data_IF_900058219753
#
_entry.id   IF_900058219753
#
_cell.length_a   1.000
_cell.length_b   1.000
_cell.length_c   1.000
_cell.angle_alpha   90.00
_cell.angle_beta   90.00
_cell.angle_gamma   90.00
#
_symmetry.space_group_name_H-M   'P 1'
#
loop_
_entity.id
_entity.type
_entity.pdbx_description
1 polymer ?
#
# COMPACT_ATOMS: atom_id res chain seq x y z
N UNK A 1 -33.47 1.37 -19.65
CA UNK A 1 -33.66 0.18 -18.75
C UNK A 1 -32.49 0.88 -17.59
N UNK A 2 -32.41 0.29 -16.71
CA UNK A 2 -31.48 0.16 -15.73
C UNK A 2 -30.57 -0.75 -15.72
N UNK A 3 -29.15 -0.86 -16.06
CA UNK A 3 -27.88 -1.55 -16.17
C UNK A 3 -27.28 -1.51 -14.84
N UNK A 4 -26.38 -2.78 -14.34
CA UNK A 4 -25.20 -3.09 -13.49
C UNK A 4 -24.32 -3.63 -14.03
N UNK A 5 -22.94 -2.92 -13.80
CA UNK A 5 -21.43 -4.01 -14.25
C UNK A 5 -21.39 -4.99 -13.54
N UNK A 6 -20.75 -5.96 -14.31
CA UNK A 6 -20.22 -6.75 -13.90
C UNK A 6 -18.88 -7.28 -14.06
N UNK A 7 -17.59 -7.02 -13.01
CA UNK A 7 -16.58 -7.00 -13.13
C UNK A 7 -15.94 -8.03 -12.32
N UNK A 8 -14.94 -8.34 -13.33
CA UNK A 8 -13.90 -9.73 -12.62
C UNK A 8 -12.25 -8.80 -12.94
N UNK A 9 -11.42 -9.01 -12.56
CA UNK A 9 -9.62 -8.84 -12.50
C UNK A 9 -9.24 -9.82 -12.56
N UNK A 10 -8.35 -10.18 -12.99
CA UNK A 10 -6.74 -10.59 -12.98
C UNK A 10 -5.87 -10.09 -12.79
N UNK A 11 -5.11 -10.95 -11.64
CA UNK A 11 -4.07 -9.29 -10.96
C UNK A 11 -2.80 -10.45 -11.29
N UNK A 12 -1.86 -9.76 -12.08
CA UNK A 12 -0.23 -10.92 -11.50
C UNK A 12 0.38 -9.90 -11.08
N UNK A 13 1.26 -10.98 -10.12
CA UNK A 13 2.13 -10.18 -9.19
C UNK A 13 3.65 -10.84 -9.05
N UNK A 14 4.30 -10.49 -9.85
CA UNK A 14 6.09 -10.59 -9.69
C UNK A 14 6.53 -10.49 -8.22
N UNK A 15 7.04 -11.70 -8.23
CA UNK A 15 7.19 -12.09 -6.73
C UNK A 15 8.83 -11.85 -6.53
N UNK A 16 8.99 -11.33 -5.47
CA UNK A 16 10.51 -10.81 -5.44
C UNK A 16 11.37 -11.68 -4.63
N UNK A 17 11.63 -13.09 -5.29
CA UNK A 17 12.73 -13.77 -5.29
C UNK A 17 14.24 -13.22 -5.65
N UNK A 18 14.93 -14.01 -4.99
CA UNK A 18 16.39 -13.87 -5.77
C UNK A 18 16.70 -14.72 -7.04
N UNK A 19 16.26 -15.73 -7.64
CA UNK A 19 16.22 -16.55 -8.50
C UNK A 19 14.87 -16.86 -9.38
N UNK A 20 14.41 -17.01 -10.53
CA UNK A 20 13.54 -17.01 -11.61
C UNK A 20 12.69 -18.17 -10.58
N UNK A 21 11.55 -18.68 -11.27
CA UNK A 21 10.59 -19.74 -11.01
C UNK A 21 11.53 -20.93 -11.16
N UNK A 22 11.78 -21.18 -12.25
CA UNK A 22 12.28 -22.95 -12.32
C UNK A 22 13.51 -22.79 -13.07
N UNK A 23 14.41 -21.82 -12.57
CA UNK A 23 15.97 -21.45 -12.95
C UNK A 23 16.81 -20.95 -12.04
N UNK A 24 17.88 -20.89 -12.06
CA UNK A 24 19.40 -20.11 -11.16
C UNK A 24 19.22 -18.56 -11.27
N UNK A 25 18.86 -17.95 -12.74
CA UNK A 25 19.24 -17.25 -12.86
C UNK A 25 18.81 -15.86 -12.25
N UNK A 26 19.23 -14.71 -11.51
CA UNK A 26 18.71 -13.82 -10.55
C UNK A 26 18.01 -13.06 -11.40
N UNK A 27 16.93 -12.44 -10.64
CA UNK A 27 15.94 -11.76 -10.46
C UNK A 27 16.31 -9.89 -9.96
N UNK A 28 16.76 -9.56 -11.16
CA UNK A 28 17.27 -7.87 -10.85
C UNK A 28 16.83 -7.33 -12.03
N UNK A 29 15.92 -5.86 -11.27
CA UNK A 29 15.77 -5.09 -12.30
C UNK A 29 16.63 -4.09 -12.77
N UNK A 30 16.24 -3.50 -14.07
CA UNK A 30 17.35 -2.54 -14.55
C UNK A 30 18.61 -2.68 -15.16
N UNK A 31 18.82 -4.44 -15.34
CA UNK A 31 20.27 -4.71 -15.99
C UNK A 31 20.52 -4.69 -17.11
N UNK A 32 21.58 -4.65 -17.83
CA UNK A 32 22.04 -5.05 -19.11
C UNK A 32 20.76 -6.00 -19.81
N UNK A 33 20.53 -5.82 -20.88
CA UNK A 33 19.13 -6.49 -21.75
C UNK A 33 20.19 -8.14 -22.13
N UNK A 34 19.33 -9.06 -21.67
CA UNK A 34 19.88 -10.26 -21.52
C UNK A 34 21.24 -10.79 -20.88
N UNK A 35 20.95 -10.26 -19.46
CA UNK A 35 22.65 -10.75 -19.19
C UNK A 35 21.82 -11.62 -17.77
N UNK A 36 20.85 -11.79 -17.41
CA UNK A 36 20.28 -12.08 -16.46
C UNK A 36 19.31 -13.39 -16.77
N UNK A 37 20.01 -14.29 -17.55
CA UNK A 37 19.22 -15.35 -17.76
C UNK A 37 20.19 -16.46 -17.66
N UNK A 38 19.48 -18.01 -17.81
CA UNK A 38 19.97 -19.06 -17.56
C UNK A 38 19.35 -19.96 -18.91
N UNK A 39 20.25 -20.98 -19.54
CA UNK A 39 20.13 -21.89 -20.29
C UNK A 39 18.80 -22.40 -20.54
N UNK A 40 17.64 -22.99 -19.66
CA UNK A 40 16.55 -23.06 -19.52
C UNK A 40 15.27 -22.21 -20.03
N UNK A 41 16.06 -20.42 -19.46
CA UNK A 41 14.92 -19.38 -19.67
C UNK A 41 15.55 -19.15 -21.21
N UNK A 42 16.34 -19.36 -21.92
CA UNK A 42 16.46 -19.49 -23.59
C UNK A 42 15.86 -20.91 -24.25
N UNK A 43 15.46 -21.69 -22.90
CA UNK A 43 15.20 -23.01 -23.84
C UNK A 43 15.78 -24.08 -24.91
N UNK A 44 17.12 -24.07 -24.16
CA UNK A 44 18.21 -24.60 -24.31
C UNK A 44 18.35 -26.38 -24.45
N UNK A 45 18.34 -27.28 -25.39
CA UNK A 45 17.84 -28.07 -25.09
C UNK A 45 18.91 -29.36 -24.25
N UNK A 46 18.07 -30.16 -23.42
CA UNK A 46 18.67 -30.75 -22.29
C UNK A 46 18.69 -30.04 -20.62
N UNK A 47 17.86 -29.27 -20.60
CA UNK A 47 17.73 -27.98 -19.70
C UNK A 47 16.49 -28.42 -19.21
N UNK A 48 16.53 -29.20 -17.52
CA UNK A 48 14.95 -29.00 -16.64
C UNK A 48 14.63 -28.13 -15.88
N UNK A 49 13.59 -28.03 -15.35
CA UNK A 49 12.96 -26.53 -15.01
C UNK A 49 12.64 -27.43 -12.74
N UNK A 50 13.28 -25.96 -11.95
CA UNK A 50 12.92 -27.08 -10.75
C UNK A 50 12.59 -25.64 -9.99
N UNK A 51 11.55 -25.87 -9.46
CA UNK A 51 10.49 -25.13 -8.33
C UNK A 51 11.39 -24.34 -7.28
N UNK A 52 11.09 -22.81 -7.58
CA UNK A 52 11.56 -22.46 -6.65
C UNK A 52 11.15 -22.36 -4.94
N UNK A 53 11.28 -22.62 -4.04
CA UNK A 53 10.82 -23.11 -2.76
C UNK A 53 10.42 -21.50 -2.44
N UNK A 54 11.40 -19.91 -2.29
CA UNK A 54 10.82 -19.44 -1.80
C UNK A 54 9.56 -18.64 -2.32
N UNK A 55 9.79 -19.09 -4.12
CA UNK A 55 8.41 -18.52 -4.69
C UNK A 55 6.66 -19.21 -4.15
N UNK A 56 6.68 -20.84 -4.14
CA UNK A 56 6.57 -21.45 -3.16
C UNK A 56 6.12 -21.00 -1.84
N UNK A 57 6.59 -20.21 -1.02
CA UNK A 57 6.40 -19.58 0.60
C UNK A 57 6.05 -18.22 0.21
N UNK A 58 6.14 -17.90 -0.70
CA UNK A 58 5.42 -16.22 -0.77
C UNK A 58 3.86 -16.66 -1.36
N UNK A 59 3.96 -17.64 -2.58
CA UNK A 59 2.12 -18.10 -2.70
C UNK A 59 1.57 -18.49 -1.34
N UNK A 60 1.76 -19.22 -0.84
CA UNK A 60 1.36 -19.69 0.75
C UNK A 60 0.98 -18.45 1.78
N UNK A 61 1.90 -17.06 1.80
CA UNK A 61 1.68 -15.95 2.48
C UNK A 61 0.72 -15.36 1.64
N UNK A 62 0.61 -15.55 0.28
CA UNK A 62 -0.39 -14.45 -0.21
C UNK A 62 -1.84 -15.02 0.04
N UNK A 63 -2.06 -16.84 -0.39
CA UNK A 63 -3.10 -17.56 0.31
C UNK A 63 -3.71 -17.50 1.20
N UNK A 64 -3.05 -17.53 2.54
CA UNK A 64 -3.39 -17.34 3.81
C UNK A 64 -4.02 -15.37 3.89
N UNK A 65 -3.35 -14.67 3.24
CA UNK A 65 -3.86 -13.17 3.15
C UNK A 65 -5.04 -13.09 2.92
N UNK A 66 -5.35 -13.97 1.67
CA UNK A 66 -6.66 -14.37 0.80
C UNK A 66 -7.58 -14.93 1.42
N UNK A 67 -7.69 -15.43 3.25
CA UNK A 67 -8.19 -16.61 3.18
C UNK A 67 -8.49 -17.76 1.70
N UNK A 68 -7.53 -18.28 1.61
CA UNK A 68 -7.81 -19.04 0.50
C UNK A 68 -7.62 -20.89 1.08
N UNK A 69 -8.28 -21.87 0.24
CA UNK A 69 -8.19 -23.30 1.02
C UNK A 69 -6.48 -23.24 0.30
N UNK A 70 -5.27 -23.88 0.62
CA UNK A 70 -3.68 -23.48 -0.26
C UNK A 70 -3.94 -25.34 -0.20
N UNK A 71 -3.73 -26.14 -1.71
CA UNK A 71 -3.56 -27.14 -1.84
C UNK A 71 -1.81 -27.72 -2.05
N UNK A 72 -2.13 -28.85 -0.78
CA UNK A 72 -0.93 -29.37 -0.19
C UNK A 72 0.14 -30.25 -1.21
N UNK A 73 -0.69 -30.44 -2.37
CA UNK A 73 0.34 -30.54 -3.78
C UNK A 73 0.16 -29.90 -4.97
N UNK A 74 1.38 -29.88 -4.90
CA UNK A 74 2.03 -29.03 -6.06
C UNK A 74 2.01 -29.31 -7.68
N UNK A 75 0.88 -29.14 -8.42
CA UNK A 75 1.12 -30.02 -9.65
C UNK A 75 1.23 -28.49 -10.92
N UNK A 76 1.84 -28.68 -11.73
CA UNK A 76 2.56 -27.71 -12.88
C UNK A 76 1.71 -28.18 -13.96
N UNK A 77 1.29 -27.54 -15.22
CA UNK A 77 0.86 -27.60 -16.24
C UNK A 77 1.49 -26.73 -17.44
N UNK A 78 1.84 -27.30 -18.20
CA UNK A 78 1.78 -26.74 -19.83
C UNK A 78 1.22 -25.63 -20.61
N UNK A 79 0.89 -24.29 -20.30
CA UNK A 79 -0.55 -23.66 -21.80
C UNK A 79 0.69 -23.20 -22.33
N UNK A 80 0.39 -23.94 -23.61
CA UNK A 80 1.07 -24.02 -24.64
C UNK A 80 0.93 -22.82 -25.89
N UNK A 81 1.92 -21.94 -26.17
CA UNK A 81 1.03 -20.69 -27.30
C UNK A 81 2.78 -20.33 -27.86
N UNK A 82 2.85 -20.00 -29.46
CA UNK A 82 3.89 -19.62 -29.57
C UNK A 82 3.64 -18.28 -30.03
N UNK A 83 5.07 -17.17 -29.08
CA UNK A 83 5.11 -15.91 -29.23
C UNK A 83 6.58 -15.52 -29.39
N UNK A 84 7.12 -14.68 -29.56
CA UNK A 84 8.89 -14.18 -29.19
C UNK A 84 9.67 -14.17 -27.71
N UNK A 85 8.28 -13.90 -27.27
CA UNK A 85 8.36 -13.74 -25.55
C UNK A 85 8.68 -15.09 -24.46
N UNK A 86 8.07 -15.70 -25.67
CA UNK A 86 8.29 -17.07 -24.77
C UNK A 86 9.14 -18.31 -25.75
N UNK A 87 10.52 -18.39 -25.10
CA UNK A 87 11.08 -19.64 -26.01
C UNK A 87 10.77 -20.90 -26.47
N UNK A 88 10.44 -21.26 -25.13
CA UNK A 88 10.02 -22.67 -24.76
C UNK A 88 8.91 -23.62 -25.49
N UNK A 89 8.13 -22.30 -26.53
CA UNK A 89 6.83 -22.17 -26.89
C UNK A 89 5.89 -22.57 -25.62
N UNK A 90 6.00 -22.81 -24.56
CA UNK A 90 5.12 -22.51 -23.44
C UNK A 90 5.07 -22.52 -22.38
N UNK A 91 4.16 -21.65 -21.41
CA UNK A 91 4.53 -21.18 -20.57
C UNK A 91 4.47 -22.41 -18.86
N UNK A 92 4.99 -22.42 -18.38
CA UNK A 92 4.48 -23.23 -16.71
C UNK A 92 4.12 -22.51 -15.62
N UNK A 93 2.80 -23.15 -15.84
CA UNK A 93 1.83 -22.78 -14.90
C UNK A 93 1.04 -23.60 -14.00
N UNK A 94 -0.41 -23.08 -13.34
CA UNK A 94 -1.26 -24.01 -12.86
C UNK A 94 -2.55 -24.14 -13.23
N UNK A 95 -2.86 -25.14 -14.15
CA UNK A 95 -4.34 -25.08 -14.70
C UNK A 95 -5.35 -25.55 -13.69
N UNK A 96 -5.04 -26.35 -13.45
CA UNK A 96 -6.59 -27.94 -12.79
C UNK A 96 -5.79 -27.59 -11.82
N UNK A 97 -4.93 -27.25 -11.01
CA UNK A 97 -4.43 -27.29 -9.42
C UNK A 97 -3.71 -26.47 -9.32
N UNK A 98 -4.48 -25.31 -8.72
CA UNK A 98 -3.91 -23.70 -8.41
C UNK A 98 -3.07 -24.11 -6.83
N UNK A 99 -2.76 -23.47 -6.83
CA UNK A 99 -2.11 -23.87 -5.17
C UNK A 99 -3.00 -22.69 -4.43
N UNK A 100 -4.03 -22.29 -4.60
CA UNK A 100 -4.73 -21.61 -3.83
C UNK A 100 -6.62 -21.39 -4.18
N UNK A 101 -7.07 -21.79 -3.85
CA UNK A 101 -8.56 -21.93 -4.31
C UNK A 101 -9.83 -21.08 -3.21
N UNK A 102 -10.63 -21.08 -3.94
CA UNK A 102 -11.52 -20.00 -3.07
C UNK A 102 -11.69 -19.34 -1.83
N UNK A 103 -11.12 -17.78 -2.15
CA UNK A 103 -10.40 -17.32 -1.00
C UNK A 103 -11.55 -15.95 -1.16
N UNK A 104 -11.31 -14.89 -0.31
CA UNK A 104 -12.41 -13.20 -0.25
C UNK A 104 -11.11 -12.38 0.19
N UNK A 105 -11.98 -11.04 -0.33
CA UNK A 105 -11.21 -10.02 -0.04
C UNK A 105 -12.27 -9.19 0.49
N UNK A 106 -12.06 -8.16 2.36
CA UNK A 106 -13.30 -7.35 2.08
C UNK A 106 -12.58 -5.67 1.48
N UNK A 107 -13.30 -5.19 1.17
CA UNK A 107 -13.50 -3.52 0.69
C UNK A 107 -14.22 -2.88 1.06
N UNK A 108 -13.73 -1.28 1.79
CA UNK A 108 -15.24 -0.71 2.26
C UNK A 108 -15.44 0.65 1.05
N UNK A 109 -16.40 0.69 1.00
CA UNK A 109 -17.10 1.26 0.32
C UNK A 109 -18.50 1.87 1.00
N UNK A 110 -18.45 3.35 0.81
CA UNK A 110 -19.30 4.36 1.75
C UNK A 110 -19.54 4.13 3.31
N UNK A 111 -18.45 3.44 3.98
CA UNK A 111 -18.18 3.02 5.11
C UNK A 111 -19.29 2.03 5.31
N UNK A 112 -19.04 0.83 4.13
CA UNK A 112 -19.71 -0.56 4.59
C UNK A 112 -18.67 -1.40 3.84
N UNK A 113 -18.39 -2.35 4.77
CA UNK A 113 -17.78 -3.69 4.15
C UNK A 113 -18.12 -4.29 3.13
N UNK A 114 -17.45 -4.91 1.97
CA UNK A 114 -18.07 -5.60 1.12
C UNK A 114 -16.79 -6.47 0.68
N UNK A 115 -17.80 -7.80 0.97
CA UNK A 115 -16.90 -8.84 0.56
C UNK A 115 -16.52 -9.58 -1.19
N UNK A 116 -15.82 -9.91 -1.56
CA UNK A 116 -15.29 -9.60 -2.96
C UNK A 116 -14.76 -11.38 -2.81
N UNK A 117 -15.54 -12.50 -4.19
CA UNK A 117 -15.13 -13.59 -3.73
C UNK A 117 -13.47 -13.71 -4.47
N UNK A 118 -12.70 -15.06 -4.47
CA UNK A 118 -11.31 -14.82 -5.54
C UNK A 118 -11.62 -16.05 -5.16
N UNK A 119 -11.14 -16.42 -7.27
CA UNK A 119 -11.81 -17.70 -7.38
C UNK A 119 -10.60 -19.12 -7.19
N UNK A 120 -9.44 -18.15 -7.71
CA UNK A 120 -7.92 -19.02 -7.54
C UNK A 120 -6.77 -17.80 -7.59
N UNK A 121 -5.81 -18.69 -7.18
CA UNK A 121 -4.13 -17.89 -7.28
C UNK A 121 -3.59 -19.28 -7.79
N UNK A 122 -2.63 -19.15 -8.97
CA UNK A 122 -1.87 -19.79 -9.04
C UNK A 122 -0.54 -19.37 -9.70
N UNK A 123 0.54 -20.16 -9.53
CA UNK A 123 1.89 -19.95 -9.79
C UNK A 123 2.06 -20.00 -11.47
N UNK A 124 3.17 -19.05 -11.72
CA UNK A 124 3.42 -19.19 -13.19
C UNK A 124 4.77 -18.38 -13.26
N UNK A 125 5.68 -18.38 -14.79
CA UNK A 125 6.65 -17.45 -14.62
C UNK A 125 6.14 -16.68 -16.18
N UNK A 126 6.84 -15.75 -15.41
CA UNK A 126 6.44 -14.41 -16.43
C UNK A 126 7.77 -14.74 -17.63
N UNK A 127 6.62 -13.89 -18.67
CA UNK A 127 7.13 -14.00 -20.37
C UNK A 127 8.68 -13.10 -20.66
N UNK A 128 9.10 -12.65 -21.49
CA UNK A 128 10.56 -11.61 -21.75
C UNK A 128 9.78 -10.40 -21.65
N UNK A 129 10.29 -9.14 -22.11
CA UNK A 129 9.71 -8.17 -22.12
C UNK A 129 10.19 -7.59 -23.70
N UNK A 130 9.23 -7.07 -24.05
CA UNK A 130 9.29 -6.71 -26.17
C UNK A 130 9.11 -5.60 -25.93
N UNK A 131 10.02 -4.78 -26.96
CA UNK A 131 9.77 -3.23 -26.75
C UNK A 131 9.44 -3.42 -28.97
N UNK A 132 8.36 -3.05 -29.23
CA UNK A 132 7.90 -2.44 -30.33
C UNK A 132 7.97 -1.68 -31.28
N UNK A 133 8.86 -1.75 -32.41
CA UNK A 133 9.04 -0.07 -33.23
C UNK A 133 8.08 -1.17 -34.57
N UNK A 134 8.55 0.22 -35.40
CA UNK A 134 7.60 0.14 -36.65
C UNK A 134 8.08 -0.97 -37.56
N UNK A 135 9.51 -1.53 -37.63
CA UNK A 135 9.90 -2.24 -38.31
C UNK A 135 10.47 -3.77 -38.00
N UNK A 136 10.98 -3.49 -36.29
CA UNK A 136 11.74 -4.27 -35.50
C UNK A 136 10.89 -4.51 -34.33
N UNK A 137 11.23 -5.62 -33.17
CA UNK A 137 11.26 -5.79 -31.85
C UNK A 137 12.14 -6.57 -31.66
N UNK A 138 12.16 -5.41 -30.24
CA UNK A 138 13.47 -6.14 -29.16
C UNK A 138 13.26 -6.48 -28.43
N UNK A 139 13.72 -7.67 -27.75
CA UNK A 139 13.35 -9.04 -26.59
C UNK A 139 14.76 -9.09 -26.10
N UNK A 140 14.15 -8.27 -24.46
CA UNK A 140 14.54 -8.55 -23.64
C UNK A 140 14.07 -9.83 -22.30
N UNK A 141 15.09 -10.92 -22.51
CA UNK A 141 15.05 -12.30 -22.06
C UNK A 141 15.38 -12.13 -20.32
N UNK A 142 15.86 -11.10 -19.61
CA UNK A 142 15.52 -11.00 -18.30
C UNK A 142 14.66 -11.03 -17.23
N UNK A 143 13.67 -11.00 -17.82
CA UNK A 143 12.39 -10.99 -17.22
C UNK A 143 11.80 -11.99 -17.00
N UNK A 144 12.04 -12.91 -18.47
CA UNK A 144 11.53 -14.85 -18.47
C UNK A 144 11.98 -15.44 -17.69
N UNK A 145 11.04 -16.28 -17.06
CA UNK A 145 11.10 -16.83 -16.21
C UNK A 145 11.11 -16.49 -14.47
N UNK A 146 11.03 -14.90 -13.68
CA UNK A 146 10.19 -14.50 -13.14
C UNK A 146 9.34 -14.97 -12.91
N UNK A 147 9.43 -15.17 -11.40
CA UNK A 147 8.23 -15.78 -10.47
C UNK A 147 6.99 -15.25 -10.84
N UNK A 148 5.95 -15.14 -11.38
CA UNK A 148 4.87 -14.84 -11.04
C UNK A 148 3.60 -15.30 -10.44
N UNK A 149 2.71 -14.91 -9.54
CA UNK A 149 1.18 -15.42 -9.57
C UNK A 149 0.02 -14.39 -9.65
N UNK A 150 -0.41 -15.27 -10.40
CA UNK A 150 -1.74 -14.84 -10.75
C UNK A 150 -3.10 -14.94 -9.99
N UNK A 151 -3.78 -13.72 -9.38
CA UNK A 151 -4.96 -13.60 -8.58
C UNK A 151 -6.12 -13.79 -8.89
N UNK A 152 -7.21 -14.46 -9.65
CA UNK A 152 -8.43 -14.42 -10.26
C UNK A 152 -9.81 -14.05 -9.51
N UNK A 153 -10.12 -12.52 -9.31
CA UNK A 153 -11.51 -12.45 -8.64
C UNK A 153 -12.66 -13.26 -9.40
N UNK A 154 -13.67 -13.53 -8.52
CA UNK A 154 -14.97 -14.00 -8.95
C UNK A 154 -15.12 -12.65 -9.45
N UNK A 155 -16.37 -12.16 -10.33
CA UNK A 155 -17.04 -11.11 -11.30
C UNK A 155 -18.35 -10.84 -10.46
N UNK A 156 -17.76 -10.25 -9.33
CA UNK A 156 -18.74 -9.44 -7.59
C UNK A 156 -18.69 -8.25 -7.62
N UNK A 157 -17.74 -7.75 -8.49
CA UNK A 157 -17.69 -6.01 -8.12
C UNK A 157 -18.47 -5.29 -9.27
N UNK A 158 -18.97 -4.71 -9.49
CA UNK A 158 -20.33 -3.33 -9.64
C UNK A 158 -19.97 -2.13 -9.52
N UNK A 159 -18.78 -1.15 -9.47
CA UNK A 159 -17.90 -0.54 -9.95
C UNK A 159 -16.95 -0.43 -10.22
N UNK A 160 -16.40 0.62 -10.89
CA UNK A 160 -14.55 1.07 -11.39
C UNK A 160 -13.77 1.72 -9.67
N UNK A 161 -14.74 2.02 -8.75
CA UNK A 161 -14.22 2.27 -7.42
C UNK A 161 -14.40 1.03 -6.56
N UNK A 162 -15.10 0.34 -7.19
CA UNK A 162 -15.05 -1.25 -5.87
C UNK A 162 -13.53 -1.66 -6.57
N UNK A 163 -13.34 -2.11 -8.02
CA UNK A 163 -12.36 -2.55 -8.39
C UNK A 163 -11.03 -2.53 -7.76
N UNK A 164 -11.11 -0.43 -8.09
CA UNK A 164 -9.69 0.28 -7.52
C UNK A 164 -9.46 -0.11 -6.16
N UNK A 165 -10.39 0.03 -5.19
CA UNK A 165 -10.47 -0.44 -3.72
C UNK A 165 -9.46 -2.04 -3.27
N UNK A 166 -10.24 -2.90 -4.64
CA UNK A 166 -9.42 -3.99 -4.40
C UNK A 166 -8.14 -4.12 -4.83
N UNK A 167 -8.15 -3.57 -5.85
CA UNK A 167 -6.51 -3.78 -6.45
C UNK A 167 -5.39 -3.07 -5.29
N UNK A 168 -6.26 -2.05 -4.94
CA UNK A 168 -5.14 -1.20 -3.42
C UNK A 168 -5.14 -2.35 -2.43
N UNK A 169 -6.31 -3.31 -2.29
CA UNK A 169 -5.90 -4.33 -0.58
C UNK A 169 -4.90 -5.11 -1.45
N UNK A 170 -5.03 -5.53 -2.55
CA UNK A 170 -3.77 -6.67 -3.03
C UNK A 170 -2.78 -6.13 -2.78
N UNK A 171 -2.44 -4.85 -3.89
CA UNK A 171 -1.46 -4.44 -3.53
C UNK A 171 -0.69 -4.55 -1.91
N UNK A 172 -1.70 -3.84 -1.38
CA UNK A 172 -1.50 -3.67 0.38
C UNK A 172 -0.46 -5.25 0.50
N UNK A 173 -1.31 -6.19 0.60
CA UNK A 173 -0.85 -7.60 0.84
C UNK A 173 0.46 -7.64 0.82
N UNK A 174 0.53 -7.62 -0.79
CA UNK A 174 2.04 -8.29 -1.32
C UNK A 174 3.12 -7.35 -0.76
N UNK A 175 2.84 -5.87 -0.81
CA UNK A 175 3.75 -5.34 -0.28
C UNK A 175 4.06 -5.56 1.22
N UNK A 176 2.89 -5.72 1.97
CA UNK A 176 3.30 -5.22 4.16
C UNK A 176 3.64 -6.95 4.00
N UNK A 177 3.09 -8.22 2.94
CA UNK A 177 3.59 -9.24 3.53
C UNK A 177 5.41 -9.80 3.00
N UNK A 178 5.99 -8.82 1.75
CA UNK A 178 7.14 -8.27 1.70
C UNK A 178 7.77 -9.17 0.30
N UNK A 179 6.46 -9.83 -0.45
CA UNK A 179 6.23 -11.09 -1.44
C UNK A 179 6.41 -10.19 -2.72
N UNK A 180 6.26 -8.89 -3.01
CA UNK A 180 6.50 -8.14 -3.92
C UNK A 180 6.68 -6.73 -3.62
N UNK A 181 7.11 -5.42 -4.53
CA UNK A 181 6.94 -3.78 -4.39
C UNK A 181 5.73 -3.49 -4.44
N UNK A 182 4.86 -4.29 -5.51
CA UNK A 182 4.01 -3.88 -5.65
C UNK A 182 3.38 -2.26 -6.49
N UNK A 183 4.60 -2.24 -7.97
CA UNK A 183 4.49 -1.07 -8.46
C UNK A 183 4.08 -1.62 -10.06
N UNK A 184 2.66 -0.66 -10.34
CA UNK A 184 2.30 -1.20 -11.44
C UNK A 184 3.06 -0.09 -12.68
N UNK A 185 3.80 0.55 -12.57
CA UNK A 185 4.74 1.19 -13.62
C UNK A 185 5.90 0.55 -13.69
N UNK A 186 6.22 0.12 -13.02
CA UNK A 186 7.35 -1.24 -13.64
C UNK A 186 6.92 -2.37 -13.81
N UNK A 187 5.88 -2.87 -13.90
CA UNK A 187 5.14 -4.25 -14.23
C UNK A 187 5.08 -5.13 -13.10
N UNK A 188 5.93 -5.09 -11.85
CA UNK A 188 5.85 -6.28 -11.02
C UNK A 188 4.31 -6.16 -10.43
N UNK A 189 3.35 -5.31 -10.58
CA UNK A 189 1.92 -5.65 -10.12
C UNK A 189 1.22 -5.29 -11.50
N UNK A 190 0.42 -5.66 -12.63
CA UNK A 190 -0.39 -5.79 -13.62
C UNK A 190 -1.82 -5.99 -13.22
N UNK A 191 -2.77 -5.40 -13.81
CA UNK A 191 -4.15 -5.89 -13.59
C UNK A 191 -4.98 -5.92 -14.80
N UNK A 192 -5.73 -7.06 -15.34
CA UNK A 192 -6.38 -7.07 -16.73
C UNK A 192 -7.61 -7.08 -15.78
N UNK A 193 -8.68 -6.04 -16.64
CA UNK A 193 -10.11 -5.42 -16.23
C UNK A 193 -10.91 -6.76 -17.09
N UNK A 194 -11.81 -7.68 -16.78
CA UNK A 194 -13.19 -8.13 -17.37
C UNK A 194 -13.87 -7.11 -16.78
N UNK A 195 -15.08 -6.58 -17.80
CA UNK A 195 -16.07 -5.75 -17.69
C UNK A 195 -17.52 -6.35 -18.35
N UNK A 196 -18.56 -6.57 -18.21
CA UNK A 196 -20.05 -6.62 -18.95
C UNK A 196 -20.88 -5.70 -17.94
N UNK A 197 -22.13 -5.43 -18.73
CA UNK A 197 -22.86 -5.35 -18.43
C UNK A 197 -24.32 -5.59 -18.85
N UNK A 198 -25.12 -5.92 -17.41
CA UNK A 198 -26.65 -6.66 -17.91
C UNK A 198 -27.75 -5.78 -16.86
N UNK A 199 -29.11 -6.24 -17.62
CA UNK A 199 -29.95 -5.57 -17.06
C UNK A 199 -30.30 -5.83 -15.75
N UNK A 200 -30.39 -5.00 -14.48
CA UNK A 200 -30.38 -5.02 -12.94
C UNK A 200 -31.73 -6.14 -12.67
N UNK A 201 -30.99 -7.23 -12.37
CA UNK A 201 -31.80 -8.03 -11.89
C UNK A 201 -32.03 -9.19 -12.46
N UNK A 202 -31.17 -9.32 -13.47
CA UNK A 202 -31.29 -10.59 -15.07
C UNK A 202 -29.99 -11.46 -14.29
N UNK A 203 -29.90 -12.91 -14.34
CA UNK A 203 -29.03 -13.42 -14.20
C UNK A 203 -27.78 -13.66 -15.41
N UNK A 204 -28.82 -13.20 -15.92
CA UNK A 204 -27.40 -13.36 -17.70
C UNK A 204 -26.93 -12.07 -18.00
N UNK A 205 -25.41 -12.94 -18.13
CA UNK A 205 -24.02 -12.23 -18.20
C UNK A 205 -24.28 -11.65 -19.55
N UNK A 206 -23.83 -9.89 -19.65
CA UNK A 206 -23.28 -9.52 -20.81
C UNK A 206 -22.14 -10.14 -21.43
N UNK A 207 -21.69 -9.11 -22.44
CA UNK A 207 -20.87 -10.11 -23.33
C UNK A 207 -19.52 -8.95 -22.53
N UNK A 208 -18.71 -9.96 -22.42
CA UNK A 208 -17.39 -9.57 -21.37
C UNK A 208 -16.30 -8.91 -22.83
N UNK A 209 -15.73 -7.76 -22.28
CA UNK A 209 -14.89 -6.92 -23.09
C UNK A 209 -13.39 -6.92 -21.91
N UNK A 210 -12.52 -7.57 -22.34
CA UNK A 210 -11.01 -7.46 -20.70
C UNK A 210 -10.29 -6.03 -21.88
N UNK A 211 -10.30 -5.12 -20.60
CA UNK A 211 -9.05 -4.25 -20.91
C UNK A 211 -7.52 -4.25 -19.92
N UNK A 212 -6.96 -4.28 -21.02
CA UNK A 212 -5.58 -4.45 -20.90
C UNK A 212 -4.50 -3.27 -20.47
N UNK A 213 -3.22 -3.37 -20.07
CA UNK A 213 -2.17 -2.29 -19.57
C UNK A 213 -2.86 -1.56 -19.06
N UNK A 214 -2.91 -1.15 -17.87
CA UNK A 214 -3.65 -0.43 -16.96
C UNK A 214 -2.07 0.07 -16.27
N UNK A 215 -1.82 0.94 -16.18
CA UNK A 215 -0.70 1.45 -15.98
C UNK A 215 -0.68 2.19 -14.07
N UNK A 216 -2.14 2.30 -13.69
CA UNK A 216 -1.71 3.18 -12.73
C UNK A 216 -3.33 2.55 -11.81
N UNK A 217 -3.16 2.35 -10.56
CA UNK A 217 -4.71 2.39 -9.67
C UNK A 217 -5.75 3.12 -9.86
N UNK A 218 -5.66 4.25 -10.29
CA UNK A 218 -6.96 5.01 -10.31
C UNK A 218 -6.99 5.25 -12.24
N UNK A 219 -6.47 4.59 -12.62
CA UNK A 219 -6.74 4.16 -14.17
C UNK A 219 -7.40 3.11 -13.94
N UNK A 220 -7.69 2.52 -13.35
CA UNK A 220 -8.61 1.21 -13.54
C UNK A 220 -9.91 1.50 -12.77
N UNK A 221 -10.30 2.37 -12.37
CA UNK A 221 -12.09 2.99 -11.82
C UNK A 221 -11.93 3.56 -13.22
N UNK A 222 -11.57 4.92 -13.84
CA UNK A 222 -11.46 5.53 -15.15
C UNK A 222 -12.04 4.97 -16.42
N UNK A 223 -10.56 3.55 -16.27
CA UNK A 223 -11.06 2.55 -17.93
C UNK A 223 -12.37 1.73 -17.44
N UNK A 224 -12.80 1.36 -16.42
CA UNK A 224 -14.06 0.95 -16.53
C UNK A 224 -15.34 1.63 -16.52
N UNK A 225 -15.38 2.90 -15.95
CA UNK A 225 -16.46 4.04 -15.95
C UNK A 225 -16.85 4.34 -16.94
N UNK A 226 -15.62 4.42 -17.77
CA UNK A 226 -15.88 4.58 -19.48
C UNK A 226 -16.33 3.58 -20.45
N UNK A 227 -15.90 2.13 -20.10
CA UNK A 227 -15.95 0.76 -21.19
C UNK A 227 -17.59 0.69 -20.34
N UNK A 228 -18.22 0.86 -18.82
CA UNK A 228 -19.71 1.03 -18.50
C UNK A 228 -20.17 2.01 -19.18
N UNK A 229 -19.96 2.77 -19.70
CA UNK A 229 -20.91 3.65 -20.03
C UNK A 229 -20.85 3.70 -21.89
N UNK A 230 -19.93 3.29 -22.85
CA UNK A 230 -19.04 2.72 -24.06
C UNK A 230 -20.44 1.67 -24.13
N UNK A 231 -20.67 0.40 -23.09
CA UNK A 231 -21.06 -0.57 -23.92
C UNK A 231 -23.14 -0.73 -23.52
N UNK A 232 -22.96 0.45 -22.45
CA UNK A 232 -24.68 1.29 -22.52
C UNK A 232 -24.85 1.45 -23.76
N UNK A 233 -24.24 2.68 -24.68
CA UNK A 233 -24.37 3.66 -25.64
C UNK A 233 -25.08 2.82 -26.76
N UNK A 234 -23.86 1.12 -26.55
CA UNK A 234 -24.08 0.28 -27.55
C UNK A 234 -25.31 0.13 -28.01
N UNK A 235 -25.52 -0.82 -26.27
CA UNK A 235 -26.94 -1.27 -25.97
C UNK A 235 -28.42 -0.56 -26.35
N UNK A 236 -28.20 0.94 -26.24
CA UNK A 236 -29.18 1.71 -26.41
C UNK A 236 -29.08 2.08 -27.21
N UNK A 237 -28.26 2.07 -28.37
CA UNK A 237 -28.26 2.36 -29.79
C UNK A 237 -28.83 1.20 -30.68
N UNK A 238 -29.02 0.20 -29.85
CA UNK A 238 -29.64 -1.06 -30.53
C UNK A 238 -28.11 -2.12 -30.89
N UNK A 239 -27.51 -1.77 -31.01
CA UNK A 239 -26.07 -2.26 -31.00
C UNK A 239 -25.70 -3.57 -30.57
N UNK A 240 -24.76 -4.27 -30.66
CA UNK A 240 -24.18 -5.70 -29.72
C UNK A 240 -23.14 -5.14 -29.25
N UNK A 241 -22.63 -5.19 -27.89
CA UNK A 241 -21.47 -4.98 -27.99
C UNK A 241 -20.58 -6.84 -27.96
N UNK A 242 -19.34 -6.44 -28.87
CA UNK A 242 -18.41 -7.68 -29.23
C UNK A 242 -17.77 -7.77 -28.00
N UNK A 243 -17.26 -9.42 -28.06
CA UNK A 243 -16.36 -9.36 -27.16
C UNK A 243 -14.87 -8.96 -27.74
N UNK A 244 -14.21 -8.45 -27.36
CA UNK A 244 -12.53 -7.81 -27.87
C UNK A 244 -11.59 -7.53 -26.57
N UNK A 245 -10.64 -7.21 -27.13
CA UNK A 245 -9.73 -7.09 -26.04
C UNK A 245 -8.92 -5.12 -26.48
N UNK A 246 -9.15 -4.74 -25.23
CA UNK A 246 -9.39 -3.06 -25.66
C UNK A 246 -8.05 -2.91 -24.22
N UNK A 247 -7.56 -1.10 -24.77
CA UNK A 247 -6.31 -0.46 -23.49
C UNK A 247 -6.58 1.26 -23.08
N UNK A 248 -6.59 0.89 -21.97
CA UNK A 248 -6.86 2.57 -21.81
C UNK A 248 -5.66 3.67 -22.14
N UNK A 249 -6.18 4.52 -22.43
CA UNK A 249 -5.18 5.38 -23.25
C UNK A 249 -5.72 6.32 -22.51
N UNK A 250 -4.70 7.32 -21.52
CA UNK A 250 -5.22 8.38 -20.31
C UNK A 250 -5.08 9.66 -21.42
N UNK A 251 -4.54 9.76 -21.94
CA UNK A 251 -4.34 11.17 -23.11
C UNK A 251 -5.86 11.33 -23.54
N UNK A 252 -6.49 10.37 -24.18
CA UNK A 252 -7.70 10.20 -24.62
C UNK A 252 -8.99 10.40 -23.38
N UNK A 253 -8.25 9.56 -22.64
CA UNK A 253 -9.27 9.23 -21.38
C UNK A 253 -10.53 8.29 -22.10
N UNK A 254 -10.02 7.12 -22.70
CA UNK A 254 -11.15 6.44 -23.02
C UNK A 254 -10.60 4.82 -23.54
N UNK A 255 -10.88 4.04 -23.81
CA UNK A 255 -10.21 2.53 -23.65
C UNK A 255 -10.30 2.60 -25.37
N UNK A 256 -9.30 1.72 -25.90
CA UNK A 256 -9.23 2.13 -27.54
C UNK A 256 -9.08 0.33 -28.05
N UNK A 257 -10.07 0.00 -28.81
CA UNK A 257 -9.74 -1.49 -29.44
C UNK A 257 -8.67 -2.02 -29.76
N UNK A 258 -7.88 -3.01 -28.97
CA UNK A 258 -6.54 -3.40 -29.93
C UNK A 258 -6.65 -4.72 -30.69
N UNK A 259 -8.18 -5.51 -30.02
CA UNK A 259 -8.10 -6.77 -31.11
C UNK A 259 -10.12 -7.61 -31.26
N UNK A 260 -9.91 -7.94 -31.95
CA UNK A 260 -11.66 -8.19 -31.86
C UNK A 260 -10.85 -10.07 -31.30
N UNK A 261 -11.85 -10.50 -30.36
CA UNK A 261 -11.74 -12.02 -29.77
C UNK A 261 -12.83 -12.70 -30.56
N UNK A 262 -12.15 -13.49 -31.67
CA UNK A 262 -13.32 -13.98 -32.97
C UNK A 262 -13.10 -15.75 -32.31
N UNK A 263 -12.18 -16.34 -31.35
CA UNK A 263 -11.86 -17.12 -31.22
C UNK A 263 -11.02 -17.55 -29.87
N UNK A 264 -11.89 -18.26 -28.61
CA UNK A 264 -11.02 -18.25 -27.66
C UNK A 264 -9.83 -19.28 -28.37
N UNK A 265 -8.63 -19.24 -27.83
CA UNK A 265 -7.38 -19.78 -28.08
C UNK A 265 -7.25 -21.06 -27.04
N UNK A 266 -7.64 -22.45 -27.93
CA UNK A 266 -7.62 -23.22 -27.12
C UNK A 266 -5.66 -23.94 -26.65
N UNK A 267 -5.22 -23.18 -25.84
CA UNK A 267 -3.96 -23.67 -25.18
C UNK A 267 -3.60 -24.74 -25.10
N UNK A 268 -4.16 -25.64 -25.33
CA UNK A 268 -3.87 -27.34 -25.04
C UNK A 268 -3.23 -27.81 -23.93
N UNK A 269 -3.87 -27.45 -22.88
CA UNK A 269 -3.02 -27.60 -21.64
C UNK A 269 -3.06 -28.93 -20.59
N UNK A 270 -1.66 -29.35 -20.76
CA UNK A 270 -0.94 -30.44 -20.09
C UNK A 270 0.03 -30.48 -19.09
N UNK A 271 0.24 -31.67 -18.17
CA UNK A 271 0.90 -31.37 -17.32
C UNK A 271 2.31 -31.66 -17.47
N UNK A 272 3.03 -30.58 -16.73
CA UNK A 272 4.79 -30.34 -16.79
C UNK A 272 4.93 -31.77 -16.81
N UNK A 273 5.82 -32.79 -17.88
CA UNK A 273 6.28 -33.71 -17.33
C UNK A 273 7.76 -34.02 -17.28
N UNK A 274 8.58 -33.07 -16.87
CA UNK A 274 9.89 -32.41 -15.87
C UNK A 274 9.70 -31.94 -14.28
N UNK A 275 8.24 -31.59 -13.87
CA UNK A 275 8.24 -31.42 -12.39
C UNK A 275 7.04 -32.13 -12.19
N UNK A 276 7.62 -33.30 -11.32
CA UNK A 276 7.03 -34.18 -10.27
C UNK A 276 5.85 -33.43 -9.06
N UNK A 277 4.84 -33.78 -9.04
CA UNK A 277 3.75 -33.50 -7.99
C UNK A 277 4.64 -33.62 -6.72
N UNK A 278 4.83 -32.23 -6.14
CA UNK A 278 5.60 -31.81 -4.83
C UNK A 278 4.52 -31.87 -3.71
N UNK A 279 4.57 -33.08 -3.10
CA UNK A 279 3.54 -33.01 -1.63
C UNK A 279 4.38 -31.82 -0.49
N UNK A 280 3.50 -30.71 -0.24
CA UNK A 280 3.96 -29.96 1.28
C UNK A 280 3.19 -30.23 2.39
N UNK A 281 4.11 -30.77 3.34
CA UNK A 281 4.07 -30.90 4.51
C UNK A 281 3.18 -29.87 5.47
N UNK A 282 2.19 -30.44 6.26
CA UNK A 282 1.97 -29.26 6.99
C UNK A 282 2.80 -28.65 7.75
N UNK A 283 3.37 -29.12 8.10
CA UNK A 283 5.10 -28.57 9.27
C UNK A 283 5.17 -26.94 8.00
N UNK A 284 5.52 -27.67 6.60
CA UNK A 284 6.04 -26.46 5.82
C UNK A 284 5.06 -25.14 5.28
N UNK A 285 3.64 -25.53 5.55
CA UNK A 285 2.50 -24.79 4.96
C UNK A 285 2.50 -23.76 6.55
N UNK A 286 2.64 -24.66 7.38
CA UNK A 286 2.46 -23.83 9.02
C UNK A 286 3.90 -22.86 8.45
N UNK A 287 4.80 -23.41 8.54
CA UNK A 287 6.23 -22.64 9.25
C UNK A 287 6.16 -21.56 8.12
N UNK A 288 5.54 -21.21 6.58
CA UNK A 288 5.39 -20.37 5.53
C UNK A 288 4.72 -19.30 5.84
N UNK A 289 3.32 -19.41 6.31
CA UNK A 289 2.16 -18.84 7.32
C UNK A 289 2.84 -17.84 8.46
N UNK A 290 3.05 -18.80 9.51
CA UNK A 290 4.18 -18.21 10.56
C UNK A 290 5.32 -17.21 10.25
N UNK A 291 6.04 -17.09 8.91
CA UNK A 291 6.93 -16.11 8.37
C UNK A 291 6.80 -15.06 7.71
N UNK A 292 5.16 -15.44 7.70
CA UNK A 292 4.36 -13.70 6.66
C UNK A 292 4.39 -12.48 7.46
N UNK A 293 5.28 -11.88 7.41
CA UNK A 293 5.08 -10.26 8.12
C UNK A 293 3.95 -9.93 8.62
N UNK A 294 3.91 -8.73 9.88
CA UNK A 294 2.82 -8.41 10.05
C UNK A 294 1.85 -7.23 8.83
N UNK A 295 0.91 -8.18 7.98
CA UNK A 295 -0.24 -6.85 7.49
C UNK A 295 -0.42 -5.71 7.82
N UNK A 296 -1.11 -4.93 6.68
CA UNK A 296 -1.19 -3.46 7.43
C UNK A 296 -2.54 -3.36 8.02
N UNK A 297 -3.52 -4.21 8.16
CA UNK A 297 -4.53 -4.59 8.82
C UNK A 297 -4.12 -4.43 10.24
N UNK A 298 -3.36 -5.86 10.43
CA UNK A 298 -3.31 -6.34 11.98
C UNK A 298 -2.78 -4.86 12.72
N UNK A 299 -1.31 -4.32 11.84
CA UNK A 299 -0.49 -3.20 12.32
C UNK A 299 -2.14 -1.76 12.53
N UNK A 300 -2.51 -1.18 11.74
CA UNK A 300 -3.59 -0.75 12.03
C UNK A 300 -4.39 -1.11 13.54
N UNK A 301 -4.73 -2.27 13.39
CA UNK A 301 -5.67 -2.81 14.79
C UNK A 301 -4.44 -2.58 15.86
N UNK A 302 -3.40 -3.04 15.82
CA UNK A 302 -2.19 -2.65 16.68
C UNK A 302 -2.21 -0.99 17.29
N UNK A 303 -2.00 -0.30 16.16
CA UNK A 303 -2.07 0.90 16.48
C UNK A 303 -3.20 1.73 17.20
N UNK A 304 -4.61 1.39 16.82
CA UNK A 304 -5.36 1.68 17.66
C UNK A 304 -5.99 1.03 18.91
N UNK A 305 -5.37 -0.36 18.92
CA UNK A 305 -5.73 -1.17 20.30
C UNK A 305 -4.49 -0.75 21.77
N UNK A 306 -3.22 -0.90 20.93
CA UNK A 306 -2.27 -0.55 22.28
C UNK A 306 -1.57 0.41 21.83
N UNK A 307 -1.78 1.07 21.29
CA UNK A 307 -0.86 2.51 20.85
C UNK A 307 -1.77 3.68 21.28
N UNK A 308 -3.45 3.71 21.07
CA UNK A 308 -4.35 4.62 21.04
C UNK A 308 -4.49 5.26 20.41
N UNK A 309 -4.11 5.14 19.04
CA UNK A 309 -4.22 6.23 17.98
C UNK A 309 -5.92 5.74 17.55
N UNK A 310 -6.28 7.09 16.82
CA UNK A 310 -7.91 7.31 15.99
C UNK A 310 -7.50 6.61 14.75
N UNK A 311 -8.64 6.24 14.31
CA UNK A 311 -8.83 5.37 12.94
C UNK A 311 -8.02 6.14 11.82
N UNK A 312 -8.27 7.58 11.96
CA UNK A 312 -7.67 7.88 10.89
C UNK A 312 -6.16 7.93 10.78
N UNK A 313 -5.45 8.46 11.97
CA UNK A 313 -3.93 8.55 12.11
C UNK A 313 -3.29 6.55 11.86
N UNK A 314 -4.29 5.89 12.65
CA UNK A 314 -3.30 4.69 12.38
C UNK A 314 -3.69 4.50 10.43
N UNK A 315 -4.69 4.75 9.87
CA UNK A 315 -4.77 4.61 8.47
C UNK A 315 -3.78 5.18 7.93
N UNK A 316 -3.47 6.41 7.87
CA UNK A 316 -2.18 6.97 7.14
C UNK A 316 -0.84 6.63 7.35
N UNK A 317 -0.89 6.26 8.63
CA UNK A 317 0.45 5.02 9.06
C UNK A 317 0.61 3.80 8.37
N UNK A 318 -0.72 2.74 8.03
CA UNK A 318 -0.08 1.73 7.34
C UNK A 318 -0.84 2.22 5.54
N UNK A 319 -0.73 3.33 5.48
CA UNK A 319 -0.89 3.47 3.59
C UNK A 319 0.05 3.35 2.82
N UNK A 320 1.40 3.34 3.11
CA UNK A 320 2.93 2.36 2.80
C UNK A 320 3.56 1.75 3.74
N UNK A 321 4.17 1.20 3.20
CA UNK A 321 4.40 -0.06 4.16
C UNK A 321 6.10 0.80 4.82
N UNK A 322 6.71 1.35 3.74
CA UNK A 322 7.76 1.85 4.39
C UNK A 322 7.89 3.50 5.41
N UNK A 323 6.56 3.79 5.74
CA UNK A 323 6.18 5.01 6.74
C UNK A 323 5.69 4.03 8.00
N UNK A 324 5.10 2.81 7.44
CA UNK A 324 4.90 1.94 8.34
C UNK A 324 5.88 1.41 9.33
N UNK A 325 7.13 1.13 8.73
CA UNK A 325 7.89 0.73 9.13
C UNK A 325 8.69 1.84 9.83
N UNK A 326 9.25 2.62 9.46
CA UNK A 326 9.65 4.04 10.21
C UNK A 326 8.87 4.28 11.60
N UNK A 327 7.49 4.49 11.45
CA UNK A 327 7.06 4.61 12.82
C UNK A 327 7.48 3.43 13.80
N UNK A 328 7.32 2.49 13.17
CA UNK A 328 7.48 1.14 13.86
C UNK A 328 9.20 1.28 14.56
N UNK A 329 9.67 1.71 13.94
CA UNK A 329 11.31 2.21 14.56
C UNK A 329 11.19 2.67 15.16
N UNK A 330 10.34 4.76 15.05
CA UNK A 330 10.48 5.34 16.34
C UNK A 330 9.61 4.98 17.69
N UNK A 331 8.87 3.90 17.59
CA UNK A 331 8.27 3.24 18.78
C UNK A 331 9.10 2.76 19.46
N UNK A 332 10.47 2.09 19.09
CA UNK A 332 11.38 1.31 20.25
C UNK A 332 11.70 2.55 20.94
N UNK A 333 12.20 3.68 20.44
CA UNK A 333 12.73 4.94 21.25
C UNK A 333 12.12 5.52 22.36
N UNK A 334 10.36 5.61 21.83
CA UNK A 334 9.84 6.36 22.35
C UNK A 334 8.07 6.10 22.66
N UNK A 335 7.85 6.24 24.03
CA UNK A 335 6.06 5.89 24.06
C UNK A 335 5.17 6.91 23.90
N UNK A 336 5.61 8.12 23.20
CA UNK A 336 4.38 9.08 22.93
C UNK A 336 4.21 8.65 21.46
N UNK A 337 3.40 7.87 21.77
CA UNK A 337 3.11 7.23 20.63
C UNK A 337 2.27 8.19 19.59
N UNK A 338 1.00 8.64 20.55
CA UNK A 338 0.06 9.65 19.36
C UNK A 338 0.77 11.10 18.93
N UNK A 339 1.88 11.18 19.47
CA UNK A 339 2.40 12.70 19.22
C UNK A 339 3.69 11.84 17.82
N UNK A 340 4.45 10.60 18.01
CA UNK A 340 4.96 10.05 17.35
C UNK A 340 4.61 10.31 16.07
N UNK A 341 3.13 9.83 16.05
CA UNK A 341 2.25 9.90 14.49
C UNK A 341 1.73 10.49 14.11
N UNK A 342 1.45 11.54 14.84
CA UNK A 342 1.44 13.14 14.45
C UNK A 342 2.93 13.89 13.96
N UNK A 343 3.72 13.41 14.28
CA UNK A 343 4.85 14.04 13.60
C UNK A 343 4.96 13.68 12.08
N UNK A 344 5.20 12.34 12.34
CA UNK A 344 5.15 11.17 11.08
C UNK A 344 3.84 11.96 9.48
N UNK A 345 2.88 11.77 10.56
CA UNK A 345 2.11 12.40 9.46
C UNK A 345 1.71 13.58 8.74
N UNK A 346 2.32 14.55 9.53
CA UNK A 346 1.66 16.13 9.45
C UNK A 346 3.60 16.54 9.28
N UNK A 347 4.49 16.60 9.78
CA UNK A 347 5.59 17.29 9.99
C UNK A 347 6.89 16.35 8.72
N UNK A 348 6.96 15.22 9.04
CA UNK A 348 7.44 14.52 7.94
C UNK A 348 7.23 14.32 6.91
N UNK A 349 5.60 14.05 6.50
CA UNK A 349 4.99 13.50 5.66
C UNK A 349 5.11 14.86 4.45
N UNK A 350 4.61 16.10 5.16
CA UNK A 350 4.87 17.46 4.56
C UNK A 350 6.46 17.63 4.02
N UNK A 351 7.72 17.35 4.85
CA UNK A 351 8.91 17.60 4.34
C UNK A 351 8.94 16.71 3.09
N UNK A 352 8.52 15.56 2.80
CA UNK A 352 8.97 14.25 2.09
C UNK A 352 8.36 14.66 0.50
N UNK A 353 6.57 15.76 0.99
CA UNK A 353 5.97 15.71 -0.37
C UNK A 353 6.83 17.21 -0.48
N UNK A 354 6.74 17.95 0.13
CA UNK A 354 7.78 19.46 -0.57
C UNK A 354 9.07 19.46 -1.42
N UNK A 355 9.92 18.31 -1.27
CA UNK A 355 10.97 17.69 -1.86
C UNK A 355 11.01 16.57 -2.56
N UNK A 356 9.89 15.87 -2.51
CA UNK A 356 9.29 15.04 -3.26
C UNK A 356 10.28 13.69 -3.33
N UNK A 357 10.13 13.63 -1.95
CA UNK A 357 11.02 12.17 -1.33
C UNK A 357 10.83 11.00 -1.29
N UNK A 358 10.90 9.85 -0.92
CA UNK A 358 10.29 8.64 -0.40
C UNK A 358 11.15 8.95 1.43
N UNK A 359 10.52 8.39 2.27
CA UNK A 359 10.92 7.91 3.41
C UNK A 359 12.42 7.42 3.39
N UNK A 360 12.51 6.26 2.29
CA UNK A 360 13.98 5.88 2.62
C UNK A 360 15.47 7.10 2.53
N UNK A 361 14.69 7.93 1.83
CA UNK A 361 15.44 9.45 1.75
C UNK A 361 15.43 10.60 2.88
N UNK A 362 14.77 10.31 4.12
CA UNK A 362 14.49 11.35 4.70
C UNK A 362 15.72 10.92 5.83
N UNK A 363 16.27 12.85 5.89
CA UNK A 363 17.56 12.76 6.61
C UNK A 363 17.64 12.00 7.59
N UNK A 364 16.87 12.14 8.81
CA UNK A 364 16.22 11.76 10.14
C UNK A 364 16.20 10.39 10.33
N UNK A 365 16.68 10.08 11.17
CA UNK A 365 16.55 8.32 11.48
C UNK A 365 15.54 8.26 12.55
N UNK A 366 15.07 7.45 12.85
CA UNK A 366 13.97 7.08 13.89
C UNK A 366 14.43 7.32 14.96
N UNK A 367 15.38 7.07 15.35
CA UNK A 367 16.40 7.81 16.45
C UNK A 367 16.20 9.11 16.67
N UNK A 368 17.03 9.66 16.09
CA UNK A 368 17.16 11.21 15.87
C UNK A 368 15.67 11.89 16.00
N UNK A 369 14.37 11.76 15.48
CA UNK A 369 12.89 12.12 15.31
C UNK A 369 12.71 12.11 16.84
N UNK A 370 12.84 10.70 17.30
CA UNK A 370 12.38 9.57 18.42
C UNK A 370 12.77 11.11 20.05
N UNK A 371 14.20 11.46 20.06
CA UNK A 371 14.71 12.42 20.55
C UNK A 371 14.31 13.59 20.82
N UNK A 372 13.49 13.80 19.71
CA UNK A 372 13.10 15.53 19.07
C UNK A 372 11.47 15.63 20.35
N UNK A 373 11.23 14.21 20.05
CA UNK A 373 9.50 13.78 20.23
C UNK A 373 9.17 13.72 21.80
N UNK A 374 10.50 13.30 22.35
CA UNK A 374 10.82 13.05 23.99
C UNK A 374 10.96 13.91 23.97
N UNK A 375 11.38 15.45 23.76
CA UNK A 375 11.78 16.42 24.36
C UNK A 375 10.56 17.35 24.58
N UNK A 376 9.55 17.36 23.49
CA UNK A 376 7.98 17.74 23.93
C UNK A 376 7.59 17.13 24.72
N UNK A 377 7.29 15.36 24.44
CA UNK A 377 6.73 14.89 25.59
C UNK A 377 6.86 14.89 27.04
N UNK A 378 8.01 15.43 27.27
CA UNK A 378 8.75 15.62 28.86
C UNK A 378 8.37 17.43 29.20
N UNK A 379 8.03 17.93 28.33
CA UNK A 379 7.68 19.60 28.40
C UNK A 379 9.26 20.06 28.70
N UNK A 380 10.31 20.05 27.88
CA UNK A 380 11.49 20.74 27.78
C UNK A 380 11.33 21.47 26.76
N UNK A 381 10.54 21.52 25.72
CA UNK A 381 10.15 22.55 24.71
C UNK A 381 8.40 22.55 24.48
N UNK A 382 7.98 23.49 23.69
CA UNK A 382 7.17 23.55 23.16
C UNK A 382 6.90 23.57 21.65
N UNK A 383 5.80 22.75 21.35
CA UNK A 383 5.69 22.49 19.97
C UNK A 383 6.16 23.16 18.92
N UNK A 384 6.14 24.12 19.43
CA UNK A 384 6.64 25.72 18.34
C UNK A 384 8.04 25.86 17.94
N UNK A 385 8.39 25.46 19.25
CA UNK A 385 9.97 25.32 19.27
C UNK A 385 10.74 23.83 18.99
N UNK A 386 9.67 22.93 18.98
CA UNK A 386 10.28 21.42 18.07
C UNK A 386 10.18 21.75 16.67
N UNK A 387 9.42 22.57 16.21
CA UNK A 387 9.33 22.60 14.38
C UNK A 387 10.42 23.19 14.26
N UNK A 388 10.83 24.65 14.60
CA UNK A 388 12.23 25.01 14.73
C UNK A 388 13.73 24.26 14.68
N UNK A 389 13.14 23.54 15.80
CA UNK A 389 14.83 22.56 16.42
C UNK A 389 14.40 21.50 15.42
N UNK A 390 13.35 20.84 14.75
CA UNK A 390 13.11 19.98 13.88
C UNK A 390 13.78 20.15 12.29
N UNK A 391 13.64 21.94 11.78
CA UNK A 391 14.12 22.00 10.72
C UNK A 391 15.54 22.21 10.60
N UNK A 392 15.71 23.03 12.19
CA UNK A 392 17.26 23.17 12.13
C UNK A 392 18.61 21.69 11.98
N UNK A 393 17.69 20.31 13.23
CA UNK A 393 17.84 19.20 12.47
C UNK A 393 18.16 19.05 10.76
N UNK A 394 17.25 19.16 10.14
CA UNK A 394 17.22 18.90 8.66
C UNK A 394 18.33 19.91 7.94
N UNK A 395 18.35 20.89 8.03
CA UNK A 395 19.45 21.81 7.69
C UNK A 395 20.62 21.68 8.09
N UNK A 396 21.15 21.54 8.92
CA UNK A 396 22.59 20.74 9.57
C UNK A 396 22.82 19.23 9.29
N UNK A 397 21.90 18.51 9.23
CA UNK A 397 22.07 17.34 9.85
C UNK A 397 22.64 16.64 11.15
N UNK A 398 22.18 17.51 12.43
CA UNK A 398 22.49 17.63 13.56
C UNK A 398 21.64 16.93 14.63
N UNK A 399 21.88 16.25 15.83
CA UNK A 399 20.46 15.97 16.71
C UNK A 399 19.96 17.17 17.50
N UNK A 400 18.88 16.87 17.75
CA UNK A 400 17.85 17.67 18.58
C UNK A 400 18.56 18.45 19.52
N UNK A 401 18.93 18.01 20.84
CA UNK A 401 19.91 18.85 21.97
C UNK A 401 20.96 19.87 20.94
N UNK A 402 21.80 19.28 19.91
CA UNK A 402 22.78 20.13 19.32
C UNK A 402 21.95 21.53 18.57
N UNK A 403 20.83 21.10 18.24
CA UNK A 403 19.86 22.53 17.29
C UNK A 403 19.31 23.08 18.54
N UNK A 404 18.79 22.95 19.79
CA UNK A 404 17.99 23.14 20.33
C UNK A 404 19.55 24.33 21.01
N UNK A 405 21.12 24.03 20.93
CA UNK A 405 21.91 24.64 21.34
C UNK A 405 22.27 25.99 21.14
N UNK A 406 22.18 25.37 19.60
CA UNK A 406 22.38 26.62 18.46
C UNK A 406 21.08 27.65 18.35
N UNK A 407 19.98 27.19 18.59
CA UNK A 407 19.43 28.34 18.38
C UNK A 407 18.72 28.76 19.62
N UNK A 408 19.26 28.76 20.73
CA UNK A 408 19.64 29.34 21.76
C UNK A 408 18.06 28.94 22.65
N UNK A 409 17.56 27.91 22.48
CA UNK A 409 16.25 27.33 22.99
C UNK A 409 16.48 26.95 24.50
N UNK A 410 16.46 27.32 25.17
CA UNK A 410 16.32 27.44 27.03
C UNK A 410 15.03 26.46 26.95
N UNK A 411 15.00 25.68 27.57
CA UNK A 411 14.31 24.43 28.58
C UNK A 411 12.77 25.32 29.22
N UNK A 412 11.96 24.83 28.89
CA UNK A 412 10.86 25.41 29.46
C UNK A 412 10.78 24.98 31.05
N UNK A 413 10.14 26.83 31.83
CA UNK A 413 10.47 26.11 33.34
C UNK A 413 8.93 25.37 34.13
N UNK A 414 9.49 24.13 34.42
CA UNK A 414 8.21 23.78 34.78
C UNK A 414 8.13 23.69 36.29
N UNK A 415 8.62 24.61 37.10
CA UNK A 415 8.47 24.73 38.36
C UNK A 415 6.89 25.36 38.80
N UNK A 416 6.74 24.16 39.26
CA UNK A 416 5.06 24.68 39.63
C UNK A 416 5.20 25.79 40.43
N UNK A 417 6.49 25.72 41.66
CA UNK A 417 5.92 27.00 42.68
C UNK A 417 6.50 28.25 41.85
N UNK A 418 7.13 28.62 41.00
CA UNK A 418 7.23 29.87 40.25
C UNK A 418 6.15 30.10 39.48
N UNK A 419 5.33 29.11 38.59
CA UNK A 419 4.34 29.32 37.94
C UNK A 419 3.35 29.86 38.78
N UNK A 420 3.00 29.09 39.79
CA UNK A 420 2.20 29.67 41.04
C UNK A 420 2.19 31.88 41.17
N UNK A 421 3.30 31.76 41.60
CA UNK A 421 3.77 32.87 41.80
C UNK A 421 3.77 34.07 40.62
N UNK A 422 4.22 33.59 39.40
CA UNK A 422 3.49 34.58 38.21
C UNK A 422 2.23 34.50 38.31
N UNK A 423 1.73 33.57 37.87
CA UNK A 423 -0.22 33.32 38.35
C UNK A 423 -0.45 34.44 39.31
N UNK A 424 -0.19 34.41 40.13
CA UNK A 424 -0.50 35.03 41.16
C UNK A 424 -0.29 36.37 40.98
N UNK A 425 0.53 36.79 40.64
CA UNK A 425 0.93 38.71 39.95
C UNK A 425 -0.39 38.42 38.62
N UNK A 426 -0.17 37.99 37.73
CA UNK A 426 -0.98 37.84 36.54
C UNK A 426 -2.27 38.37 37.32
N UNK A 427 -2.77 37.68 38.16
CA UNK A 427 -4.60 37.46 38.27
C UNK A 427 -4.81 38.63 39.21
N UNK A 428 -3.39 39.33 40.03
CA UNK A 428 -3.69 40.53 40.58
C UNK A 428 -3.67 41.73 39.95
N UNK A 429 -2.82 41.71 38.29
CA UNK A 429 -3.21 42.82 37.73
C UNK A 429 -4.25 42.49 36.62
N UNK A 430 -5.02 41.41 36.63
CA UNK A 430 -6.09 41.49 35.28
C UNK A 430 -7.43 40.70 36.59
N UNK A 431 -8.13 41.99 37.26
CA UNK A 431 -9.36 41.59 37.80
C UNK A 431 -10.51 41.21 37.42
N UNK A 432 -10.43 42.07 36.28
CA UNK A 432 -11.54 42.19 35.26
C UNK A 432 -11.86 40.79 35.01
N UNK A 433 -10.97 40.00 33.88
CA UNK A 433 -10.53 38.90 33.88
C UNK A 433 -10.83 37.79 34.92
N UNK A 434 -10.85 38.13 35.92
CA UNK A 434 -11.57 36.78 37.23
C UNK A 434 -12.85 36.62 36.93
N UNK A 435 -13.58 38.43 37.05
CA UNK A 435 -14.93 38.11 36.64
C UNK A 435 -15.58 37.19 35.78
N UNK A 436 -14.94 37.84 34.58
CA UNK A 436 -15.65 37.39 33.24
C UNK A 436 -14.95 36.02 33.18
N UNK A 437 -14.25 34.92 33.97
CA UNK A 437 -13.59 34.10 34.24
C UNK A 437 -15.06 33.06 34.84
N UNK A 438 -15.28 33.91 36.13
CA UNK A 438 -16.89 33.58 36.71
C UNK A 438 -18.11 33.65 35.88
N UNK A 439 -18.05 34.36 35.35
CA UNK A 439 -19.77 34.57 34.26
C UNK A 439 -19.32 33.56 33.28
N UNK A 440 -18.84 32.14 33.35
CA UNK A 440 -18.55 31.47 32.03
C UNK A 440 -17.97 31.99 30.51
N UNK A 441 -17.37 33.28 30.59
CA UNK A 441 -16.88 33.57 29.44
C UNK A 441 -15.30 32.92 28.84
N UNK A 442 -15.74 31.85 28.04
CA UNK A 442 -14.38 30.94 27.87
C UNK A 442 -13.14 31.53 27.29
N UNK A 443 -12.98 32.43 26.55
CA UNK A 443 -12.21 33.47 26.57
C UNK A 443 -11.39 33.98 27.66
N UNK A 444 -11.70 34.52 28.80
CA UNK A 444 -10.71 34.69 29.85
C UNK A 444 -9.61 33.76 30.41
N UNK A 445 -10.10 32.82 30.34
CA UNK A 445 -8.48 31.83 30.63
C UNK A 445 -8.16 31.61 29.54
N UNK A 446 -7.95 31.77 27.89
CA UNK A 446 -7.28 31.86 26.88
C UNK A 446 -6.05 33.09 27.04
N UNK A 447 -6.77 34.34 27.61
CA UNK A 447 -6.51 35.49 27.77
C UNK A 447 -5.60 35.45 28.75
N UNK A 448 -5.71 34.94 30.23
CA UNK A 448 -4.81 34.89 31.34
C UNK A 448 -3.67 33.92 31.23
N UNK A 449 -3.76 33.01 30.60
CA UNK A 449 -2.61 32.40 30.23
C UNK A 449 -1.78 33.07 29.20
N UNK A 450 -2.25 33.79 27.92
CA UNK A 450 -1.82 34.66 27.39
C UNK A 450 -0.58 35.58 28.12
N UNK A 451 -1.32 36.25 29.29
CA UNK A 451 -0.60 37.18 30.06
C UNK A 451 0.05 36.73 30.61
N UNK A 452 0.36 35.50 31.18
CA UNK A 452 1.15 34.70 31.81
C UNK A 452 2.70 34.55 31.07
N UNK A 453 2.42 33.62 29.91
CA UNK A 453 3.30 34.14 28.86
C UNK A 453 3.90 35.32 28.40
N UNK A 454 3.25 35.61 28.23
CA UNK A 454 4.17 37.23 27.63
C UNK A 454 4.95 38.04 28.73
N UNK A 455 4.45 38.18 29.86
CA UNK A 455 5.08 38.18 31.05
C UNK A 455 6.50 37.12 31.25
N UNK A 456 6.47 35.88 30.90
CA UNK A 456 7.49 35.10 31.32
C UNK A 456 8.44 34.99 29.78
N UNK A 457 8.01 35.76 28.76
CA UNK A 457 8.62 35.95 27.42
C UNK A 457 8.42 34.02 26.39
N UNK A 458 6.77 33.38 26.66
CA UNK A 458 6.98 32.28 26.14
C UNK A 458 7.99 30.97 27.48
N UNK A 459 8.84 31.34 27.64
CA UNK A 459 9.36 30.15 29.06
C UNK A 459 8.81 29.58 29.98
N UNK A 460 7.84 29.64 30.05
CA UNK A 460 7.05 29.12 31.21
C UNK A 460 5.80 27.77 30.28
N UNK A 461 5.91 26.78 31.60
CA UNK A 461 4.61 25.84 30.54
C UNK A 461 3.75 26.25 30.40
N UNK A 462 2.86 25.68 29.26
CA UNK A 462 1.60 26.28 28.90
C UNK A 462 0.32 25.58 29.70
N UNK A 463 0.64 24.24 29.74
CA UNK A 463 -0.18 23.41 30.33
C UNK A 463 -0.07 23.29 31.68
N UNK A 464 0.91 23.31 32.51
CA UNK A 464 0.98 23.70 33.99
C UNK A 464 0.23 25.34 34.08
N UNK A 465 0.47 25.89 33.48
CA UNK A 465 0.38 27.18 33.24
C UNK A 465 -1.22 27.20 33.77
N UNK A 466 -1.77 26.76 32.68
CA UNK A 466 -3.37 26.28 32.61
C UNK A 466 -3.54 25.84 33.50
N UNK A 467 -3.28 24.45 34.04
CA UNK A 467 -3.42 23.65 35.35
C UNK A 467 -4.20 24.69 36.41
N UNK A 468 -2.57 25.29 36.73
CA UNK A 468 -2.43 26.23 37.89
C UNK A 468 -3.71 27.38 38.23
N UNK A 469 -3.54 28.01 36.93
CA UNK A 469 -4.50 28.76 36.67
C UNK A 469 -6.00 28.24 36.95
N UNK A 470 -6.64 27.56 36.63
CA UNK A 470 -7.58 26.70 36.70
C UNK A 470 -7.72 26.53 38.26
N UNK A 471 -6.44 25.77 39.07
CA UNK A 471 -6.78 25.92 40.45
C UNK A 471 -6.98 27.25 40.94
N UNK A 472 -6.35 28.09 41.01
CA UNK A 472 -6.35 29.31 41.46
C UNK A 472 -7.75 30.56 41.59
N UNK A 473 -8.12 29.95 40.17
CA UNK A 473 -9.20 30.79 39.43
C UNK A 473 -10.67 30.32 40.34
N UNK A 474 -10.32 28.48 40.66
CA UNK A 474 -11.63 28.18 41.66
C UNK A 474 -11.11 28.81 43.01
N UNK A 475 -10.05 29.15 43.76
CA UNK A 475 -10.33 29.67 44.92
C UNK A 475 -10.64 30.70 45.38
N UNK A 476 -10.40 31.77 44.30
CA UNK A 476 -10.96 33.57 44.46
C UNK A 476 -11.94 32.96 44.06
#
# INVERSE_FOLDING_TARGET
MEFEPIIGLEIHVELKTKSKMFSTAPVVYGKEPNTQVAPLDMAFPGTLPVVNKQAVIDAIRVCHALHMSIDQELHFDRKNYFYSDLPKGYQITQDKRPIGKEGYLEIEINGKTKRIGIERLHMEEDTCKQLHFSTFTLLNYNRAGTPLIEIVSKPEMRSGEEAMKYVERIRSIVVFSGVSDGKMEEGSLRCDVNVSIREKGSDKFGTKVEIKNINSISYIQKAIDFEVERQKKLIESGEEVVQETRRYDDAKKETIRMRLKTDSVDYKYFPEANIIPIRLSDKFVEDAIASCPELAESRKERYIKQFGLNDYDASLLVSEKSISDYYNELCKYSKAYKLLANWVNVDVAGYLNKNNLAIEAFPLSPERLAGLVNMVEKNEISSNQAREIFAKMLEDNIDAQKAKQILGISSQISDESYIRQVVDEVLKENPQAIIDFKEGKGRAMGYLVGQVMKKTQGKINPKITSDVLQEELKKR
#
